data_IF_076185256816
#
_entry.id   IF_076185256816
#
_cell.length_a   1.000
_cell.length_b   1.000
_cell.length_c   1.000
_cell.angle_alpha   90.00
_cell.angle_beta   90.00
_cell.angle_gamma   90.00
#
_symmetry.space_group_name_H-M   'P 1'
#
loop_
_entity.id
_entity.type
_entity.pdbx_description
1 polymer ?
#
# COMPACT_ATOMS: atom_id res chain seq x y z
N UNK A 1 -33.21 -18.44 47.95
CA UNK A 1 -31.90 -17.05 47.16
C UNK A 1 -31.71 -18.01 46.65
N UNK A 2 -31.07 -19.34 46.30
CA UNK A 2 -29.69 -20.20 45.52
C UNK A 2 -30.80 -20.31 44.39
N UNK A 3 -32.23 -20.58 44.02
CA UNK A 3 -32.81 -20.71 42.70
C UNK A 3 -33.07 -18.89 41.92
N UNK A 4 -32.66 -18.41 42.64
CA UNK A 4 -32.81 -16.99 41.87
C UNK A 4 -31.31 -16.52 41.63
N UNK A 5 -30.61 -17.04 41.81
CA UNK A 5 -28.37 -16.55 41.11
C UNK A 5 -28.79 -18.31 40.18
N UNK A 6 -29.63 -19.11 39.66
CA UNK A 6 -29.52 -20.19 39.13
C UNK A 6 -30.20 -19.65 37.93
N UNK A 7 -31.68 -18.82 37.97
CA UNK A 7 -32.12 -18.10 36.98
C UNK A 7 -31.46 -16.71 36.52
N UNK A 8 -30.80 -16.57 37.10
CA UNK A 8 -29.96 -15.02 36.92
C UNK A 8 -28.84 -15.74 36.17
N UNK A 9 -27.92 -16.71 36.47
CA UNK A 9 -26.81 -17.57 35.74
C UNK A 9 -27.30 -17.60 34.73
N UNK A 10 -28.73 -18.43 34.04
CA UNK A 10 -28.83 -19.01 32.93
C UNK A 10 -29.45 -17.56 32.51
N UNK A 11 -29.93 -16.94 32.61
CA UNK A 11 -30.23 -15.28 31.87
C UNK A 11 -29.08 -14.88 31.01
N UNK A 12 -27.92 -14.19 32.31
CA UNK A 12 -27.07 -14.01 31.53
C UNK A 12 -26.08 -14.97 30.89
N UNK A 13 -26.30 -16.30 31.06
CA UNK A 13 -25.69 -17.20 30.10
C UNK A 13 -26.08 -16.82 28.41
N UNK A 14 -27.38 -16.90 28.06
CA UNK A 14 -28.35 -17.04 27.29
C UNK A 14 -28.11 -15.47 26.85
N UNK A 15 -28.56 -14.52 27.66
CA UNK A 15 -28.03 -12.91 26.97
C UNK A 15 -26.16 -12.87 26.87
N UNK A 16 -25.44 -13.40 26.71
CA UNK A 16 -23.87 -13.57 26.27
C UNK A 16 -24.16 -14.07 25.33
N UNK A 17 -24.61 -15.49 25.21
CA UNK A 17 -25.12 -16.52 24.15
C UNK A 17 -25.20 -15.53 23.05
N UNK A 18 -26.47 -14.60 23.38
CA UNK A 18 -27.17 -14.61 22.11
C UNK A 18 -26.61 -13.24 21.97
N UNK A 19 -25.19 -12.25 22.42
CA UNK A 19 -24.81 -11.22 22.49
C UNK A 19 -23.95 -11.56 21.30
N UNK A 20 -23.35 -12.92 21.36
CA UNK A 20 -22.22 -13.34 20.71
C UNK A 20 -22.31 -13.86 19.72
N UNK A 21 -23.69 -15.07 19.59
CA UNK A 21 -24.15 -15.62 18.50
C UNK A 21 -24.64 -14.53 17.42
N UNK A 22 -25.37 -13.22 17.53
CA UNK A 22 -25.87 -12.49 17.03
C UNK A 22 -25.11 -11.44 16.27
N UNK A 23 -23.59 -11.10 16.84
CA UNK A 23 -22.87 -10.32 16.32
C UNK A 23 -22.88 -8.69 16.72
N UNK A 24 -23.73 -8.72 17.85
CA UNK A 24 -24.26 -7.02 18.39
C UNK A 24 -22.63 -6.80 18.88
N UNK A 25 -21.56 -7.06 19.37
CA UNK A 25 -20.63 -7.33 19.92
C UNK A 25 -19.63 -6.00 18.57
N UNK A 26 -20.20 -6.59 17.76
CA UNK A 26 -19.42 -6.28 16.10
C UNK A 26 -20.24 -4.65 16.01
N UNK A 27 -21.20 -4.44 15.92
CA UNK A 27 -21.88 -3.20 15.82
C UNK A 27 -21.80 -1.99 17.20
N UNK A 28 -21.14 -2.47 18.63
CA UNK A 28 -21.12 -1.73 19.87
C UNK A 28 -19.55 -1.19 19.56
N UNK A 29 -18.64 -2.16 19.03
CA UNK A 29 -17.82 -1.71 19.13
C UNK A 29 -17.29 -1.00 17.94
N UNK A 30 -18.04 -1.08 17.26
CA UNK A 30 -18.19 0.13 15.97
C UNK A 30 -18.49 1.51 16.45
N UNK A 31 -19.05 1.89 17.83
CA UNK A 31 -19.13 2.47 18.55
C UNK A 31 -18.00 3.44 19.11
N UNK A 32 -17.33 2.80 19.73
CA UNK A 32 -16.48 2.95 20.91
C UNK A 32 -14.81 3.07 19.91
N UNK A 33 -14.67 3.10 18.98
CA UNK A 33 -13.39 3.19 18.34
C UNK A 33 -14.10 4.22 17.66
N UNK A 34 -12.72 5.50 18.08
CA UNK A 34 -13.03 6.58 16.40
C UNK A 34 -12.76 5.89 14.87
N UNK A 35 -13.77 6.05 14.26
CA UNK A 35 -13.86 5.58 12.83
C UNK A 35 -12.23 6.47 12.77
N UNK A 36 -11.58 5.59 11.99
CA UNK A 36 -10.26 6.35 11.59
C UNK A 36 -10.78 7.48 10.66
N UNK A 37 -11.06 8.41 11.06
CA UNK A 37 -11.13 9.69 10.49
C UNK A 37 -10.56 10.69 9.30
N UNK A 38 -9.26 9.94 9.21
CA UNK A 38 -8.65 10.10 7.91
C UNK A 38 -8.97 9.89 6.48
N UNK A 39 -9.98 10.64 6.03
CA UNK A 39 -10.37 10.39 4.70
C UNK A 39 -9.78 11.12 3.62
N UNK A 40 -9.39 10.13 2.61
CA UNK A 40 -7.64 10.35 1.83
C UNK A 40 -8.48 11.69 0.89
N UNK A 41 -7.60 12.84 0.61
CA UNK A 41 -8.56 13.90 0.23
C UNK A 41 -8.96 13.45 -1.08
N UNK A 42 -9.78 14.60 -2.04
CA UNK A 42 -10.63 14.30 -3.51
C UNK A 42 -10.78 15.62 -3.76
N UNK A 43 -11.05 15.73 -5.14
CA UNK A 43 -11.45 16.59 -6.10
C UNK A 43 -12.90 16.12 -6.88
N UNK A 44 -13.73 17.04 -7.24
CA UNK A 44 -14.67 16.90 -7.83
C UNK A 44 -14.31 17.15 -9.12
N UNK A 45 -14.74 16.30 -9.96
CA UNK A 45 -14.95 16.68 -11.59
C UNK A 45 -15.71 16.39 -12.31
N UNK A 46 -16.50 16.44 -13.39
CA UNK A 46 -17.62 16.26 -14.01
C UNK A 46 -17.86 14.96 -14.39
N UNK A 47 -16.57 14.12 -14.27
CA UNK A 47 -17.07 12.74 -14.51
C UNK A 47 -16.95 12.01 -13.16
N UNK A 48 -16.83 12.32 -12.15
CA UNK A 48 -16.48 11.71 -10.87
C UNK A 48 -15.91 12.18 -9.81
N UNK A 49 -15.67 11.87 -8.38
CA UNK A 49 -14.90 12.42 -7.60
C UNK A 49 -13.60 11.38 -7.89
N UNK A 50 -11.95 12.27 -8.03
CA UNK A 50 -11.03 11.46 -7.99
C UNK A 50 -9.98 12.10 -6.93
N UNK A 51 -9.19 10.98 -6.33
CA UNK A 51 -8.18 11.81 -5.61
C UNK A 51 -7.58 12.93 -6.02
N UNK A 52 -7.14 14.17 -4.67
CA UNK A 52 -6.29 15.16 -4.86
C UNK A 52 -4.85 14.97 -4.61
N UNK A 53 -4.01 14.49 -5.75
CA UNK A 53 -2.97 13.64 -5.89
C UNK A 53 -2.21 14.66 -5.17
N UNK A 54 -2.42 16.28 -5.05
CA UNK A 54 -1.70 17.50 -4.72
C UNK A 54 -1.49 17.60 -3.09
N UNK A 55 -2.76 16.73 -2.07
CA UNK A 55 -2.63 16.90 -0.91
C UNK A 55 -2.45 15.26 -0.60
N UNK A 56 -2.92 14.56 -1.64
CA UNK A 56 -2.44 12.47 -0.85
C UNK A 56 -0.84 12.56 -0.77
N UNK A 57 -0.90 11.72 0.33
CA UNK A 57 0.23 11.20 1.05
C UNK A 57 0.34 10.21 1.74
N UNK A 58 1.51 9.14 1.67
CA UNK A 58 1.03 7.80 2.38
C UNK A 58 1.06 7.82 3.84
N UNK A 59 1.16 8.91 4.51
CA UNK A 59 1.44 9.20 5.89
C UNK A 59 -0.19 9.38 6.22
N UNK A 60 -1.37 9.99 5.47
CA UNK A 60 -2.33 9.90 5.51
C UNK A 60 -3.52 8.66 5.31
N UNK A 61 -2.71 7.71 4.74
CA UNK A 61 -3.33 6.57 4.15
C UNK A 61 -3.47 5.85 5.39
N UNK A 62 -4.34 5.84 6.65
CA UNK A 62 -4.50 4.94 8.08
C UNK A 62 -5.03 3.93 7.70
N UNK A 63 -4.60 2.75 7.94
CA UNK A 63 -5.48 1.54 7.89
C UNK A 63 -6.69 1.75 9.20
N UNK A 64 -7.77 1.05 9.34
CA UNK A 64 -8.78 1.02 9.80
C UNK A 64 -8.70 -0.18 11.06
N UNK A 65 -7.85 -1.60 10.21
CA UNK A 65 -8.24 -2.71 10.71
C UNK A 65 -6.42 -3.15 10.81
N UNK A 66 -6.75 -3.77 12.32
CA UNK A 66 -4.89 -4.51 12.66
C UNK A 66 -4.72 -5.82 11.36
N UNK A 67 -3.75 -6.24 11.09
CA UNK A 67 -3.52 -7.66 10.15
C UNK A 67 -2.25 -8.09 10.47
N UNK A 68 -1.72 -9.08 10.05
CA UNK A 68 -0.06 -9.51 10.10
C UNK A 68 -0.20 -10.78 8.71
N UNK A 69 1.00 -10.88 8.03
CA UNK A 69 1.22 -11.91 7.12
C UNK A 69 2.16 -12.14 7.33
N UNK A 70 2.57 -13.93 6.72
CA UNK A 70 3.81 -14.20 6.94
C UNK A 70 3.77 -14.66 5.51
N UNK A 71 4.83 -14.83 4.87
CA UNK A 71 5.16 -15.09 3.41
C UNK A 71 6.58 -15.70 2.98
N UNK A 72 6.59 -16.54 2.22
CA UNK A 72 8.21 -16.63 1.93
C UNK A 72 9.07 -16.19 1.22
N UNK A 73 10.31 -16.14 1.72
CA UNK A 73 11.33 -14.83 0.37
C UNK A 73 12.64 -15.97 0.30
N UNK A 74 12.95 -15.17 -0.01
CA UNK A 74 14.16 -16.08 -0.72
C UNK A 74 15.59 -16.15 0.61
N UNK A 75 15.01 -15.66 1.51
CA UNK A 75 16.11 -15.48 2.46
C UNK A 75 15.00 -16.16 4.04
N UNK A 76 14.05 -16.78 3.37
CA UNK A 76 13.08 -17.29 4.50
C UNK A 76 12.06 -16.97 4.92
N UNK A 77 11.14 -17.16 5.53
CA UNK A 77 9.60 -16.61 5.64
C UNK A 77 10.11 -15.31 6.38
N UNK A 78 9.62 -14.13 6.26
CA UNK A 78 9.33 -12.33 6.58
C UNK A 78 8.05 -12.54 7.09
N UNK A 79 7.88 -11.82 8.09
CA UNK A 79 6.47 -11.37 8.80
C UNK A 79 6.13 -10.10 8.34
N UNK A 80 5.00 -9.60 7.82
CA UNK A 80 4.66 -8.27 7.85
C UNK A 80 3.39 -7.66 9.00
N UNK A 81 3.60 -6.97 9.95
CA UNK A 81 2.37 -6.54 10.80
C UNK A 81 2.37 -5.25 11.08
N UNK A 82 0.81 -4.63 10.79
CA UNK A 82 0.12 -3.89 10.84
C UNK A 82 -0.92 -2.93 11.82
N UNK A 83 -1.17 -2.02 12.49
CA UNK A 83 -2.16 -2.04 13.65
C UNK A 83 -2.75 -1.23 13.09
N UNK A 84 -4.26 -1.71 12.91
CA UNK A 84 -5.20 -0.06 12.66
C UNK A 84 -4.54 1.53 13.51
N UNK A 85 -4.77 2.53 13.20
CA UNK A 85 -4.21 3.59 13.34
C UNK A 85 -2.87 3.87 12.21
N UNK A 86 -2.32 2.53 11.93
CA UNK A 86 -0.88 3.05 11.47
C UNK A 86 -1.06 3.64 9.89
N UNK A 87 -0.47 4.47 9.89
CA UNK A 87 -0.36 4.48 8.42
C UNK A 87 0.42 3.52 7.62
N UNK A 88 -0.24 3.21 5.99
CA UNK A 88 0.67 2.26 5.04
C UNK A 88 1.99 2.57 4.80
N UNK A 89 2.21 4.23 5.26
CA UNK A 89 3.94 4.58 5.01
C UNK A 89 4.88 4.02 5.84
N UNK A 90 3.85 3.47 7.61
CA UNK A 90 4.92 2.88 8.16
C UNK A 90 5.47 1.72 8.07
N UNK A 91 4.85 0.71 7.26
CA UNK A 91 4.53 -0.61 6.67
C UNK A 91 4.64 -1.47 5.38
N UNK A 92 4.44 -0.36 4.45
CA UNK A 92 4.58 -0.39 3.43
C UNK A 92 5.83 -0.15 2.66
N UNK A 93 6.83 -1.08 1.43
CA UNK A 93 8.09 -0.79 1.19
C UNK A 93 8.15 -0.07 -0.40
N UNK A 94 8.70 0.73 -0.82
CA UNK A 94 8.88 0.87 -2.04
C UNK A 94 8.65 -0.23 -3.18
N UNK A 95 8.97 -1.48 -2.89
CA UNK A 95 8.80 -2.30 -3.61
C UNK A 95 7.49 -2.54 -4.67
N UNK A 96 6.32 -2.49 -3.42
CA UNK A 96 4.78 -2.69 -3.15
C UNK A 96 4.60 -1.92 -4.55
N UNK A 97 5.28 -0.84 -4.61
CA UNK A 97 4.48 0.36 -5.42
C UNK A 97 4.87 -0.08 -6.96
N UNK A 98 6.16 -0.95 -7.52
CA UNK A 98 6.43 -1.16 -9.10
C UNK A 98 5.60 -0.78 -9.81
N UNK A 99 4.77 -2.00 -9.45
CA UNK A 99 3.86 -2.38 -11.07
C UNK A 99 2.92 -1.06 -10.81
N UNK A 100 2.47 0.02 -9.71
CA UNK A 100 1.11 0.93 -9.69
C UNK A 100 1.92 2.28 -10.96
N UNK A 101 2.64 2.28 -11.85
CA UNK A 101 2.97 3.43 -12.15
C UNK A 101 2.79 4.43 -11.66
N UNK A 102 3.79 4.55 -10.78
CA UNK A 102 3.86 5.92 -10.05
C UNK A 102 5.05 6.16 -9.93
N UNK A 103 6.09 5.44 -10.37
CA UNK A 103 7.54 5.38 -10.49
C UNK A 103 7.93 6.01 -9.04
N UNK A 104 7.87 5.66 -8.47
CA UNK A 104 8.44 6.02 -7.19
C UNK A 104 10.29 5.14 -7.02
N UNK A 105 10.39 4.10 -7.65
CA UNK A 105 11.84 3.99 -7.73
C UNK A 105 12.75 5.05 -8.52
N UNK A 106 12.05 5.40 -9.43
CA UNK A 106 12.88 6.87 -10.39
C UNK A 106 12.96 7.98 -9.22
N UNK A 107 12.60 7.91 -7.89
CA UNK A 107 12.72 9.23 -7.43
C UNK A 107 14.09 9.54 -6.66
N UNK A 108 14.52 10.59 -6.55
CA UNK A 108 15.76 11.03 -5.86
C UNK A 108 15.62 11.85 -4.67
N UNK A 109 16.33 11.52 -3.74
CA UNK A 109 16.51 12.24 -2.06
C UNK A 109 16.29 14.19 -2.56
N UNK A 110 17.32 14.31 -3.61
CA UNK A 110 17.37 16.19 -4.24
C UNK A 110 16.11 16.45 -4.85
N UNK A 111 14.55 15.47 -4.67
CA UNK A 111 13.45 15.52 -5.83
C UNK A 111 12.68 16.04 -4.68
N UNK A 112 13.11 14.67 -3.39
CA UNK A 112 11.91 15.05 -2.28
C UNK A 112 12.49 16.22 -1.80
N UNK A 113 13.94 16.60 -1.73
CA UNK A 113 14.33 17.87 -0.53
C UNK A 113 13.59 19.24 -1.25
N UNK A 114 13.53 19.12 -2.42
CA UNK A 114 13.19 20.50 -2.23
C UNK A 114 11.78 20.41 -2.73
N UNK A 115 10.93 19.51 -3.04
CA UNK A 115 9.53 19.34 -2.80
C UNK A 115 9.07 19.95 -1.20
N UNK A 116 9.99 19.67 -0.28
CA UNK A 116 9.61 19.49 1.20
C UNK A 116 10.51 20.25 2.18
N UNK A 117 11.13 21.04 1.71
CA UNK A 117 12.63 21.92 1.78
C UNK A 117 12.90 21.00 2.94
N UNK A 118 13.57 20.05 2.72
CA UNK A 118 14.29 19.12 3.47
C UNK A 118 15.76 19.70 3.89
N UNK A 119 16.20 19.96 4.64
CA UNK A 119 18.24 19.77 4.98
C UNK A 119 18.61 18.60 4.95
N UNK A 120 19.34 18.21 3.76
CA UNK A 120 20.17 16.97 3.66
C UNK A 120 21.09 17.03 4.35
N UNK A 121 21.77 18.21 4.38
CA UNK A 121 23.04 18.81 4.92
C UNK A 121 22.63 17.91 6.44
N UNK A 122 21.53 18.22 7.40
CA UNK A 122 21.24 17.83 8.52
C UNK A 122 20.54 15.82 8.51
N UNK A 123 21.02 15.73 7.86
CA UNK A 123 20.49 14.00 7.51
C UNK A 123 21.82 13.25 7.75
N UNK A 124 21.62 11.72 8.58
CA UNK A 124 22.89 11.30 8.36
C UNK A 124 22.67 10.32 7.34
N UNK A 125 23.87 9.13 7.28
CA UNK A 125 23.17 8.36 6.32
C UNK A 125 22.35 6.83 6.68
N UNK A 126 22.45 6.92 8.01
CA UNK A 126 21.39 5.68 8.53
C UNK A 126 19.95 6.34 8.22
N UNK A 127 19.74 7.56 8.07
CA UNK A 127 18.25 8.02 7.75
C UNK A 127 17.94 7.97 6.48
N UNK A 128 19.18 6.98 5.44
CA UNK A 128 18.69 6.89 4.05
C UNK A 128 18.48 4.81 3.89
N UNK A 129 17.37 4.34 4.65
CA UNK A 129 17.22 3.18 4.41
C UNK A 129 17.90 2.17 3.40
N UNK A 130 17.92 2.66 2.39
CA UNK A 130 18.48 2.01 0.82
C UNK A 130 20.08 2.08 0.98
N UNK A 131 20.33 2.56 1.58
CA UNK A 131 22.28 2.75 1.66
C UNK A 131 22.37 1.41 3.29
N UNK A 132 21.74 0.92 3.71
CA UNK A 132 22.01 -0.21 4.94
C UNK A 132 22.30 -0.91 4.62
N UNK A 133 21.90 -1.37 3.27
CA UNK A 133 21.78 -3.12 2.88
C UNK A 133 22.98 -3.03 0.96
N UNK A 134 23.99 -2.08 1.25
CA UNK A 134 24.72 -1.24 -0.25
C UNK A 134 25.81 -2.09 0.30
N UNK A 135 26.80 -2.68 -0.57
CA UNK A 135 27.97 -3.34 -0.61
C UNK A 135 28.81 -2.03 -1.62
N UNK A 136 30.03 -1.85 -1.39
CA UNK A 136 30.99 -1.18 -2.36
C UNK A 136 30.70 -0.88 -3.44
N UNK A 137 30.51 -2.17 -4.11
CA UNK A 137 29.99 -2.61 -5.81
C UNK A 137 28.98 -1.67 -6.06
N UNK A 138 27.72 -2.04 -5.21
CA UNK A 138 26.47 -1.82 -5.38
C UNK A 138 26.54 -0.14 -5.60
N UNK A 139 27.22 0.27 -4.21
CA UNK A 139 26.84 2.02 -4.49
C UNK A 139 28.26 2.62 -5.34
N UNK A 140 29.03 1.89 -6.06
CA UNK A 140 29.61 2.44 -7.27
C UNK A 140 28.76 2.28 -8.40
N UNK A 141 27.93 0.78 -8.45
CA UNK A 141 26.97 1.14 -9.72
C UNK A 141 25.76 1.84 -9.52
N UNK A 142 25.52 2.75 -8.57
CA UNK A 142 24.47 3.25 -8.32
C UNK A 142 24.94 5.01 -8.16
N UNK A 143 26.09 5.14 -7.91
CA UNK A 143 26.86 6.23 -8.32
C UNK A 143 28.24 6.30 -8.88
N UNK A 144 27.84 6.18 -10.33
CA UNK A 144 29.03 5.90 -10.95
C UNK A 144 30.71 6.93 -11.04
N UNK A 145 30.12 7.87 -10.79
CA UNK A 145 31.21 9.24 -10.27
C UNK A 145 31.89 8.85 -8.93
N UNK A 146 31.55 7.80 -8.03
CA UNK A 146 32.32 7.71 -6.99
C UNK A 146 33.25 6.49 -7.44
N UNK A 147 33.15 6.01 -8.35
CA UNK A 147 34.82 5.22 -8.98
C UNK A 147 35.91 6.06 -8.81
N UNK A 148 35.53 7.40 -9.59
CA UNK A 148 36.53 8.24 -9.76
C UNK A 148 37.18 8.54 -8.25
N UNK A 149 36.42 8.95 -7.63
CA UNK A 149 37.13 9.58 -6.04
C UNK A 149 38.03 8.91 -5.62
N UNK A 150 39.03 9.14 -4.67
CA UNK A 150 39.98 8.43 -3.91
C UNK A 150 38.99 8.56 -2.63
N UNK A 151 39.37 7.06 -1.81
CA UNK A 151 38.17 6.34 -0.71
C UNK A 151 39.16 7.94 0.43
N UNK A 152 40.02 8.28 0.76
CA UNK A 152 40.37 9.33 1.68
C UNK A 152 39.66 10.84 1.18
N UNK A 153 38.99 11.03 0.08
CA UNK A 153 37.87 12.22 -0.22
C UNK A 153 36.38 12.07 0.29
N UNK A 154 36.08 10.43 0.72
CA UNK A 154 34.75 10.62 1.55
C UNK A 154 35.00 9.38 2.41
N UNK A 155 35.17 10.24 3.80
CA UNK A 155 34.93 10.03 5.00
C UNK A 155 34.32 8.39 5.56
N UNK A 156 33.26 8.19 4.88
CA UNK A 156 32.53 6.63 4.98
C UNK A 156 33.39 5.57 4.50
N UNK A 157 33.53 5.73 3.35
CA UNK A 157 34.54 4.69 2.46
C UNK A 157 36.03 4.71 3.06
N UNK A 158 36.68 6.12 3.26
CA UNK A 158 38.00 5.86 3.98
C UNK A 158 37.59 4.95 5.27
N UNK A 159 36.61 5.21 6.48
CA UNK A 159 36.80 4.23 7.45
C UNK A 159 36.19 3.03 7.23
N UNK A 160 35.31 2.35 6.00
CA UNK A 160 35.04 1.08 5.57
C UNK A 160 36.58 0.31 4.97
N UNK A 161 37.42 1.69 4.57
CA UNK A 161 39.01 0.66 4.02
C UNK A 161 39.53 0.35 5.05
N UNK A 162 39.89 1.75 5.86
CA UNK A 162 40.34 1.16 7.31
C UNK A 162 39.54 -0.07 8.31
N UNK A 163 38.99 -0.89 8.56
CA UNK A 163 37.95 -1.35 8.88
C UNK A 163 38.75 -2.66 8.25
N UNK A 164 38.92 -3.31 6.57
CA UNK A 164 38.94 -3.60 5.66
C UNK A 164 40.45 -3.92 5.66
N UNK A 165 41.41 -3.44 6.32
CA UNK A 165 42.38 -3.44 6.02
C UNK A 165 43.18 -2.47 4.62
N UNK A 166 42.31 -2.24 3.96
CA UNK A 166 42.51 -1.29 2.87
C UNK A 166 43.41 0.14 2.80
N UNK A 167 44.30 0.55 1.31
CA UNK A 167 44.54 2.02 1.22
C UNK A 167 43.74 2.84 0.85
N UNK A 168 43.43 3.38 1.86
CA UNK A 168 42.72 5.14 1.41
C UNK A 168 43.05 5.53 0.21
N UNK A 169 44.00 5.68 0.03
CA UNK A 169 44.67 6.05 -1.21
C UNK A 169 44.39 5.82 -2.74
N UNK A 170 43.51 4.35 -2.34
CA UNK A 170 43.24 3.97 -3.62
C UNK A 170 41.91 4.88 -4.39
N UNK A 171 41.60 4.20 -5.78
CA UNK A 171 40.32 4.57 -5.92
C UNK A 171 39.46 4.13 -5.96
N UNK A 172 38.32 4.50 -5.24
CA UNK A 172 37.15 3.47 -4.83
C UNK A 172 36.48 2.41 -5.55
N UNK A 173 36.50 2.91 -7.31
CA UNK A 173 36.15 1.34 -8.29
C UNK A 173 37.35 0.39 -8.74
N UNK A 174 38.73 0.97 -7.97
CA UNK A 174 39.78 -0.32 -8.04
C UNK A 174 39.29 -0.90 -7.09
N UNK A 175 39.05 -0.29 -5.96
CA UNK A 175 39.03 -1.69 -4.42
C UNK A 175 37.56 -2.46 -5.05
N UNK A 176 36.50 -1.86 -5.45
CA UNK A 176 35.16 -2.41 -5.75
C UNK A 176 35.12 -3.64 -6.69
N UNK A 177 36.11 -3.19 -7.67
CA UNK A 177 36.36 -4.24 -8.88
C UNK A 177 37.99 -5.50 -8.61
N UNK A 178 38.52 -5.18 -7.44
CA UNK A 178 39.56 -5.91 -7.21
C UNK A 178 39.78 -6.76 -5.80
N UNK A 179 38.70 -6.16 -5.04
CA UNK A 179 38.30 -6.92 -3.67
C UNK A 179 37.19 -7.40 -3.35
N UNK A 180 37.34 -8.72 -2.78
CA UNK A 180 36.16 -9.78 -2.84
C UNK A 180 35.10 -9.02 -1.75
N UNK A 181 34.52 -7.53 -1.71
CA UNK A 181 33.58 -6.98 -1.07
C UNK A 181 32.12 -7.00 -1.34
N UNK A 182 31.76 -8.08 -2.00
CA UNK A 182 30.37 -7.83 -3.15
C UNK A 182 29.59 -8.23 -2.08
N UNK A 183 29.87 -8.88 -0.08
CA UNK A 183 28.65 -9.52 0.59
C UNK A 183 28.90 -8.89 1.79
N UNK A 184 29.83 -7.56 1.87
CA UNK A 184 29.73 -6.80 2.88
C UNK A 184 29.49 -5.53 2.78
N UNK A 185 28.12 -5.23 3.03
CA UNK A 185 27.45 -3.75 3.46
C UNK A 185 28.03 -3.62 3.99
N UNK A 186 28.47 -1.67 3.69
CA UNK A 186 29.10 -0.78 4.33
C UNK A 186 28.75 -0.50 5.81
N UNK A 187 27.42 -0.64 6.33
CA UNK A 187 26.77 -0.48 7.68
C UNK A 187 27.17 -1.63 8.18
N UNK A 188 27.59 -3.02 7.92
CA UNK A 188 28.20 -3.88 8.56
C UNK A 188 29.49 -3.45 9.52
N UNK A 189 30.03 -3.00 8.92
CA UNK A 189 31.59 -2.59 9.53
C UNK A 189 31.77 -1.23 10.20
N UNK A 190 31.09 -0.14 9.33
CA UNK A 190 30.61 1.06 9.78
C UNK A 190 29.21 1.63 10.34
N UNK A 191 29.26 2.94 11.52
CA UNK A 191 28.07 2.94 11.95
C UNK A 191 28.09 4.50 11.08
N UNK A 192 26.77 4.18 10.70
CA UNK A 192 26.58 5.10 9.50
C UNK A 192 26.04 6.51 9.48
N UNK A 193 25.69 6.38 11.64
CA UNK A 193 24.79 7.36 11.84
C UNK A 193 25.96 8.33 12.45
N UNK A 194 27.25 8.19 11.84
CA UNK A 194 28.12 8.89 12.54
C UNK A 194 28.78 9.84 11.48
N UNK A 195 27.78 9.89 10.00
CA UNK A 195 28.19 10.42 8.59
C UNK A 195 27.53 11.18 8.45
N UNK A 196 27.25 12.40 8.25
CA UNK A 196 26.21 13.54 7.25
C UNK A 196 25.83 12.31 5.75
N UNK A 197 24.46 12.46 5.69
CA UNK A 197 23.85 11.96 4.51
C UNK A 197 24.94 12.27 3.23
N UNK A 198 24.90 13.83 2.74
CA UNK A 198 25.89 14.56 1.89
C UNK A 198 27.16 13.93 2.10
N UNK A 199 28.14 13.04 2.82
CA UNK A 199 29.09 12.49 2.95
C UNK A 199 29.89 11.82 1.74
N UNK A 200 28.37 11.09 1.55
CA UNK A 200 28.82 10.52 -0.29
C UNK A 200 28.05 11.35 -0.91
N UNK A 201 29.43 11.73 -1.80
CA UNK A 201 28.84 12.81 -3.00
C UNK A 201 27.87 11.86 -3.89
N UNK A 202 26.91 12.81 -4.47
CA UNK A 202 26.27 12.32 -5.61
C UNK A 202 25.03 11.14 -4.52
N UNK A 203 24.79 10.75 -3.75
CA UNK A 203 23.80 9.99 -3.04
C UNK A 203 22.65 10.31 -3.54
N UNK A 204 22.10 11.77 -3.01
CA UNK A 204 21.61 12.33 -3.26
C UNK A 204 20.48 12.81 -4.73
N UNK A 205 21.15 12.07 -5.53
CA UNK A 205 20.68 12.70 -6.94
C UNK A 205 20.73 11.28 -7.67
N UNK A 206 21.05 10.34 -7.11
CA UNK A 206 20.68 8.82 -7.49
C UNK A 206 19.38 8.18 -7.17
N UNK A 207 18.70 8.17 -8.65
CA UNK A 207 17.03 7.73 -8.47
C UNK A 207 17.35 6.37 -7.30
N UNK A 208 16.85 5.73 -6.51
CA UNK A 208 16.16 4.36 -5.54
C UNK A 208 16.53 3.13 -6.52
N UNK A 209 15.64 3.21 -7.90
CA UNK A 209 16.38 1.48 -8.52
C UNK A 209 17.56 1.58 -8.90
N UNK A 210 18.15 2.55 -8.73
CA UNK A 210 19.94 2.70 -9.56
C UNK A 210 20.61 1.78 -7.77
N UNK A 211 19.75 1.22 -6.24
CA UNK A 211 20.90 0.87 -5.00
C UNK A 211 20.21 -0.73 -5.34
N UNK A 212 21.18 -1.21 -4.99
CA UNK A 212 20.71 -2.62 -4.61
C UNK A 212 19.43 -2.83 -3.71
N UNK A 213 18.60 -4.15 -3.51
CA UNK A 213 17.40 -4.19 -2.68
C UNK A 213 16.56 -2.96 -2.75
N UNK A 214 16.63 -1.86 -3.27
CA UNK A 214 15.77 -0.74 -3.03
C UNK A 214 14.21 -1.31 -2.69
N UNK A 215 13.61 -2.06 -3.44
CA UNK A 215 12.61 -3.16 -2.87
C UNK A 215 12.32 -3.14 -2.05
N UNK A 216 13.09 -3.82 -1.05
CA UNK A 216 12.48 -3.94 0.28
C UNK A 216 12.75 -2.83 0.98
N UNK A 217 12.87 -1.56 0.95
CA UNK A 217 13.23 -0.17 1.75
C UNK A 217 12.04 -0.28 2.07
N UNK A 218 11.71 0.22 3.74
CA UNK A 218 10.16 0.95 4.07
C UNK A 218 10.49 2.70 3.56
N UNK A 219 9.15 2.44 3.03
CA UNK A 219 8.26 4.02 2.68
C UNK A 219 8.71 5.35 4.13
N UNK A 220 9.10 4.55 4.89
CA UNK A 220 9.29 5.17 6.40
C UNK A 220 10.50 5.52 6.71
N UNK A 221 11.82 4.69 5.63
CA UNK A 221 13.08 4.62 5.92
C UNK A 221 13.68 5.29 4.66
N UNK A 222 12.98 6.36 3.77
CA UNK A 222 13.04 6.83 3.06
C UNK A 222 12.75 8.98 3.63
N UNK A 223 13.97 9.50 3.74
CA UNK A 223 13.47 10.60 4.25
C UNK A 223 12.85 11.95 3.62
N UNK A 224 11.42 12.09 4.30
CA UNK A 224 10.31 13.03 3.34
C UNK A 224 9.16 12.19 2.70
N UNK A 225 9.63 11.24 2.60
CA UNK A 225 8.89 9.91 1.21
C UNK A 225 7.67 10.20 1.74
N UNK A 226 7.22 9.71 3.25
CA UNK A 226 5.85 9.53 3.93
C UNK A 226 4.98 11.22 3.62
N UNK A 227 5.88 12.13 3.55
CA UNK A 227 4.97 13.10 3.96
C UNK A 227 5.15 14.09 2.38
N UNK A 228 5.59 13.11 1.13
CA UNK A 228 5.62 13.78 0.16
C UNK A 228 4.43 13.29 -0.53
N UNK A 229 3.85 14.26 -1.20
CA UNK A 229 2.17 14.31 -1.90
C UNK A 229 2.86 13.84 -3.22
N UNK A 230 1.92 13.19 -3.76
CA UNK A 230 1.39 12.15 -4.86
C UNK A 230 1.75 12.91 -6.29
N UNK A 231 1.80 14.24 -6.39
CA UNK A 231 1.73 14.51 -7.63
C UNK A 231 3.38 15.20 -7.73
N UNK A 232 4.37 14.88 -6.72
CA UNK A 232 5.48 14.82 -6.57
C UNK A 232 6.01 13.92 -7.24
N UNK A 233 5.59 12.70 -7.75
CA UNK A 233 6.53 11.21 -7.60
C UNK A 233 6.13 11.79 -9.16
N UNK A 234 7.03 10.67 -10.32
CA UNK A 234 7.57 10.81 -11.80
C UNK A 234 6.17 10.80 -12.42
N UNK A 235 5.16 9.87 -11.81
CA UNK A 235 3.83 9.56 -12.39
C UNK A 235 2.51 9.77 -11.33
N UNK A 236 1.73 9.81 -11.82
CA UNK A 236 0.59 10.17 -10.87
C UNK A 236 -0.48 9.03 -11.72
N UNK A 237 -1.38 8.80 -11.05
CA UNK A 237 -2.10 7.87 -12.17
C UNK A 237 -3.65 8.48 -12.75
N UNK A 238 -3.54 8.71 -13.87
CA UNK A 238 -4.58 9.34 -14.49
C UNK A 238 -5.76 8.35 -14.45
N UNK A 239 -6.88 9.01 -14.10
CA UNK A 239 -8.13 8.32 -13.83
C UNK A 239 -8.47 7.31 -14.75
N UNK A 240 -9.26 6.38 -14.75
CA UNK A 240 -9.65 5.47 -16.00
C UNK A 240 -11.45 5.63 -16.44
N UNK A 241 -11.29 6.52 -17.19
CA UNK A 241 -12.36 7.53 -17.56
C UNK A 241 -13.68 6.21 -18.83
N UNK A 242 -12.94 5.19 -18.85
CA UNK A 242 -13.78 4.45 -19.61
C UNK A 242 -15.29 3.69 -19.34
N UNK A 243 -14.98 3.76 -18.21
CA UNK A 243 -16.44 3.22 -17.82
C UNK A 243 -16.89 4.00 -16.28
N UNK A 244 -18.15 4.78 -16.05
CA UNK A 244 -18.66 6.04 -15.62
C UNK A 244 -20.13 6.14 -15.62
N UNK A 245 -20.60 6.18 -13.82
CA UNK A 245 -22.11 6.35 -13.57
C UNK A 245 -22.18 6.77 -12.92
N UNK A 246 -23.36 6.61 -12.06
CA UNK A 246 -23.96 7.50 -10.61
C UNK A 246 -24.37 6.34 -9.74
N UNK A 247 -24.12 6.93 -8.62
CA UNK A 247 -25.19 5.98 -7.41
C UNK A 247 -25.80 6.47 -7.19
N UNK A 248 -27.12 4.89 -7.46
CA UNK A 248 -28.67 5.34 -7.34
C UNK A 248 -29.00 4.66 -6.33
N UNK A 249 -28.93 3.48 -6.09
CA UNK A 249 -29.77 2.71 -4.82
C UNK A 249 -28.91 2.11 -4.32
N UNK A 250 -28.36 2.65 -2.71
CA UNK A 250 -27.65 1.48 -2.21
C UNK A 250 -28.77 0.88 -1.10
N UNK A 251 -28.32 -0.47 -1.51
CA UNK A 251 -28.98 -1.51 -0.98
C UNK A 251 -28.23 -2.58 0.24
N UNK A 252 -28.56 -2.73 1.39
CA UNK A 252 -27.83 -3.88 2.29
C UNK A 252 -27.69 -4.94 2.58
N UNK A 253 -27.97 -5.74 3.43
CA UNK A 253 -27.39 -7.07 3.43
C UNK A 253 -28.76 -8.08 3.17
N UNK A 254 -29.78 -7.63 3.37
CA UNK A 254 -30.69 -8.46 2.95
C UNK A 254 -31.14 -9.00 1.43
N UNK A 255 -30.66 -8.21 0.50
CA UNK A 255 -30.26 -8.70 -0.65
C UNK A 255 -29.80 -10.20 -1.32
N UNK A 256 -30.44 -10.50 -2.22
CA UNK A 256 -29.63 -11.69 -2.82
C UNK A 256 -29.25 -12.01 -4.18
N UNK A 257 -28.37 -12.61 -5.21
CA UNK A 257 -28.81 -13.30 -6.25
C UNK A 257 -28.46 -12.33 -6.93
N UNK A 258 -27.55 -10.90 -7.05
CA UNK A 258 -26.96 -10.07 -7.65
C UNK A 258 -26.24 -10.68 -8.72
N UNK A 259 -27.07 -10.69 -9.87
CA UNK A 259 -25.99 -11.11 -11.09
C UNK A 259 -25.35 -10.19 -11.93
N UNK A 260 -26.55 -8.85 -12.00
CA UNK A 260 -25.39 -7.66 -13.04
C UNK A 260 -24.35 -6.88 -12.74
N UNK A 261 -23.72 -7.68 -11.86
CA UNK A 261 -22.15 -7.49 -11.20
C UNK A 261 -20.63 -6.72 -11.87
N UNK A 262 -20.86 -5.47 -11.22
CA UNK A 262 -19.58 -4.92 -11.68
C UNK A 262 -18.71 -5.27 -10.99
N UNK A 263 -18.45 -6.17 -10.06
CA UNK A 263 -17.27 -6.18 -9.05
C UNK A 263 -16.39 -7.46 -9.60
N UNK A 264 -15.05 -7.02 -8.69
CA UNK A 264 -14.01 -8.55 -8.85
C UNK A 264 -12.81 -8.03 -8.71
N UNK A 265 -12.19 -8.82 -9.35
CA UNK A 265 -10.61 -9.00 -9.60
C UNK A 265 -9.88 -8.92 -11.35
N UNK A 266 -8.78 -8.61 -10.77
CA UNK A 266 -8.25 -8.90 -12.04
C UNK A 266 -7.70 -10.30 -12.10
N UNK A 267 -7.96 -11.80 -11.36
CA UNK A 267 -7.86 -12.54 -11.36
C UNK A 267 -9.20 -13.69 -12.28
N UNK A 268 -10.58 -13.16 -11.87
CA UNK A 268 -11.78 -13.65 -12.24
C UNK A 268 -12.60 -12.39 -13.19
N UNK A 269 -11.47 -11.63 -13.40
CA UNK A 269 -12.75 -10.55 -14.09
C UNK A 269 -13.28 -9.54 -13.05
N UNK A 270 -14.06 -8.38 -13.78
CA UNK A 270 -14.89 -7.51 -12.72
C UNK A 270 -16.10 -7.93 -12.96
N UNK A 271 -16.84 -9.39 -13.29
CA UNK A 271 -18.31 -9.33 -14.01
C UNK A 271 -18.75 -10.70 -12.75
N UNK A 272 -18.08 -10.07 -11.18
CA UNK A 272 -18.47 -11.46 -10.49
C UNK A 272 -19.32 -11.46 -9.76
N UNK A 273 -20.85 -12.08 -10.10
CA UNK A 273 -22.08 -12.19 -9.56
C UNK A 273 -21.93 -12.89 -8.26
N UNK A 274 -23.01 -12.17 -7.43
CA UNK A 274 -23.24 -12.41 -6.13
C UNK A 274 -24.17 -13.49 -6.23
N UNK A 275 -23.84 -14.48 -5.48
CA UNK A 275 -25.39 -15.66 -5.99
C UNK A 275 -25.84 -16.23 -4.31
N UNK A 276 -25.03 -15.21 -3.22
CA UNK A 276 -25.44 -15.36 -1.83
C UNK A 276 -27.19 -14.46 -1.38
N UNK A 277 -27.23 -15.26 0.07
CA UNK A 277 -28.19 -14.39 0.66
C UNK A 277 -27.83 -12.92 1.14
N UNK A 278 -27.20 -12.71 0.69
CA UNK A 278 -26.18 -11.08 1.46
C UNK A 278 -25.26 -10.59 0.31
N UNK A 279 -26.17 -9.65 -0.48
CA UNK A 279 -25.39 -9.01 -1.52
C UNK A 279 -25.36 -7.69 -1.61
N UNK A 280 -24.98 -7.32 -0.23
CA UNK A 280 -25.09 -5.36 0.05
C UNK A 280 -23.75 -4.81 -0.54
N UNK A 281 -24.85 -3.55 -1.54
CA UNK A 281 -24.25 -3.68 -2.56
C UNK A 281 -25.13 -2.31 -3.25
N UNK A 282 -24.70 -1.44 -3.94
CA UNK A 282 -25.20 0.06 -4.58
C UNK A 282 -25.68 -0.43 -6.28
N UNK A 283 -26.99 0.17 -6.75
CA UNK A 283 -27.23 -0.12 -8.22
C UNK A 283 -26.87 1.48 -8.35
N UNK A 284 -25.81 1.20 -10.04
CA UNK A 284 -25.16 2.13 -10.69
C UNK A 284 -26.35 2.43 -11.28
N UNK A 285 -26.90 4.02 -11.61
CA UNK A 285 -27.54 4.90 -12.97
C UNK A 285 -26.54 5.62 -13.81
N UNK A 286 -27.08 5.93 -15.08
CA UNK A 286 -26.03 6.77 -16.12
C UNK A 286 -26.25 6.03 -17.25
N UNK A 287 -25.59 7.15 -18.32
CA UNK A 287 -25.27 6.80 -19.75
C UNK A 287 -25.12 5.30 -20.27
N UNK A 288 -25.49 4.67 -21.07
CA UNK A 288 -25.35 2.83 -21.63
C UNK A 288 -26.01 2.26 -20.31
N UNK A 289 -25.37 0.87 -20.62
CA UNK A 289 -25.63 -0.07 -20.00
C UNK A 289 -25.55 -0.08 -18.18
N UNK A 290 -24.42 1.16 -18.00
CA UNK A 290 -24.98 1.12 -16.12
C UNK A 290 -25.75 1.18 -15.38
N UNK A 291 -26.98 1.06 -15.91
CA UNK A 291 -28.31 1.58 -15.17
C UNK A 291 -28.89 0.12 -14.55
N UNK A 292 -28.91 -0.19 -13.50
CA UNK A 292 -29.10 -1.23 -12.70
C UNK A 292 -28.11 -2.05 -12.69
N UNK A 293 -26.79 -1.55 -12.59
CA UNK A 293 -25.05 -2.45 -12.42
C UNK A 293 -24.83 -2.64 -11.13
N UNK A 294 -24.42 -3.62 -10.61
CA UNK A 294 -24.62 -3.99 -9.21
C UNK A 294 -22.72 -3.34 -8.90
N UNK A 295 -22.27 -3.05 -7.62
CA UNK A 295 -21.21 -2.80 -7.21
C UNK A 295 -21.13 -3.31 -6.30
N UNK A 296 -21.25 -4.76 -5.97
CA UNK A 296 -21.20 -5.35 -4.53
C UNK A 296 -20.15 -4.75 -3.84
N UNK A 297 -20.59 -4.93 -1.90
CA UNK A 297 -19.74 -4.70 -1.09
C UNK A 297 -18.54 -5.65 -1.04
N UNK A 298 -17.02 -5.15 -1.10
CA UNK A 298 -16.37 -6.40 0.05
C UNK A 298 -16.26 -6.93 0.99
N UNK A 299 -16.92 -6.26 1.98
CA UNK A 299 -17.61 -7.25 2.93
C UNK A 299 -17.81 -8.68 2.67
N UNK A 300 -18.76 -8.35 2.16
CA UNK A 300 -19.94 -9.67 1.98
C UNK A 300 -19.69 -10.99 0.81
N UNK A 301 -18.97 -9.94 0.10
CA UNK A 301 -17.96 -10.83 -1.21
C UNK A 301 -16.48 -10.89 -1.18
N UNK A 302 -16.00 -11.61 -1.40
CA UNK A 302 -14.15 -11.89 -1.42
C UNK A 302 -14.35 -12.83 -2.89
N UNK A 303 -12.76 -12.82 -3.54
CA UNK A 303 -12.53 -13.17 -5.16
C UNK A 303 -11.09 -13.31 -4.77
N UNK A 304 -10.94 -14.02 -5.93
CA UNK A 304 -9.14 -14.67 -5.90
C UNK A 304 -8.50 -13.37 -6.50
N UNK A 305 -7.45 -13.77 -6.16
CA UNK A 305 -6.85 -11.97 -6.45
C UNK A 305 -5.05 -12.79 -6.25
N UNK A 306 -3.77 -11.49 -6.51
CA UNK A 306 -2.61 -12.03 -6.41
C UNK A 306 -2.58 -13.02 -7.95
N UNK A 307 -0.89 -13.00 -7.51
CA UNK A 307 0.17 -14.03 -8.59
C UNK A 307 1.19 -14.36 -8.21
N UNK A 308 1.86 -15.54 -9.02
CA UNK A 308 3.09 -15.94 -8.65
C UNK A 308 2.69 -16.86 -7.22
N UNK A 309 3.91 -17.06 -6.37
CA UNK A 309 3.76 -18.17 -4.97
C UNK A 309 3.26 -16.93 -3.82
N UNK A 310 3.39 -16.02 -3.96
CA UNK A 310 2.23 -14.78 -2.86
C UNK A 310 0.77 -15.06 -3.37
N UNK A 311 0.48 -15.19 -4.03
CA UNK A 311 -1.26 -15.38 -4.69
C UNK A 311 -1.70 -16.85 -3.54
N UNK A 312 -1.12 -17.59 -2.57
CA UNK A 312 -1.93 -17.88 -1.46
C UNK A 312 -2.08 -17.10 -0.01
N UNK A 313 -1.57 -16.28 -0.47
CA UNK A 313 -1.65 -15.10 0.66
C UNK A 313 -3.02 -14.54 1.07
N UNK A 314 -3.49 -14.66 2.41
CA UNK A 314 -5.14 -14.65 2.72
C UNK A 314 -6.01 -15.49 2.09
N UNK A 315 -5.72 -16.56 2.31
CA UNK A 315 -6.19 -17.92 1.32
C UNK A 315 -6.27 -17.70 -0.16
N UNK A 316 -5.59 -16.18 -0.27
CA UNK A 316 -5.39 -15.86 -2.23
C UNK A 316 -7.16 -15.13 -2.31
N UNK A 317 -7.44 -15.11 -1.49
CA UNK A 317 -8.74 -14.04 -1.75
C UNK A 317 -8.29 -12.63 -1.38
N UNK A 318 -9.26 -11.86 -2.18
CA UNK A 318 -9.40 -10.13 -1.71
C UNK A 318 -10.82 -9.69 -1.88
N UNK A 319 -11.42 -8.13 -1.02
CA UNK A 319 -12.26 -7.88 -1.29
C UNK A 319 -12.55 -8.05 -2.87
N UNK A 320 -13.87 -7.91 -3.31
CA UNK A 320 -14.59 -7.61 -4.56
C UNK A 320 -14.16 -5.97 -4.82
N UNK A 321 -14.31 -6.09 -5.67
CA UNK A 321 -13.71 -4.20 -5.93
C UNK A 321 -13.98 -3.77 -7.48
N UNK A 322 -12.86 -2.51 -7.86
CA UNK A 322 -12.31 -2.19 -9.08
C UNK A 322 -11.19 -1.24 -8.73
N UNK A 323 -10.47 -0.66 -9.54
CA UNK A 323 -9.35 -0.63 -10.03
C UNK A 323 -9.31 1.42 -11.25
N UNK A 324 -10.42 1.95 -10.51
CA UNK A 324 -10.26 3.24 -11.42
C UNK A 324 -9.28 4.42 -10.98
N UNK A 325 -8.17 4.10 -10.23
CA UNK A 325 -6.66 4.74 -10.38
C UNK A 325 -5.82 4.40 -10.41
N UNK A 326 -5.31 3.14 -11.47
CA UNK A 326 -4.57 2.34 -11.72
C UNK A 326 -4.36 1.14 -10.54
N UNK A 327 -3.52 0.66 -10.46
CA UNK A 327 -2.81 -0.51 -9.90
C UNK A 327 -2.29 -0.72 -8.11
N UNK A 328 -1.83 1.32 -7.48
CA UNK A 328 -1.46 1.39 -6.37
C UNK A 328 -2.50 0.52 -5.64
N UNK A 329 -3.53 0.71 -5.63
CA UNK A 329 -5.08 0.37 -4.76
C UNK A 329 -5.77 0.07 -5.28
N UNK A 330 -7.11 -0.99 -4.63
CA UNK A 330 -8.18 -1.28 -5.14
C UNK A 330 -9.03 -0.43 -4.40
N UNK A 331 -10.27 -0.03 -4.55
CA UNK A 331 -11.39 1.00 -4.61
C UNK A 331 -11.97 -0.66 -4.71
N UNK A 332 -12.50 -0.36 -3.39
CA UNK A 332 -14.13 -1.60 -2.69
C UNK A 332 -15.43 -0.69 -2.21
N UNK A 333 -16.34 -1.20 -2.85
CA UNK A 333 -17.13 -0.06 -1.60
C UNK A 333 -17.74 -1.21 -0.21
N UNK A 334 -17.53 -0.28 0.51
CA UNK A 334 -16.92 -1.23 2.11
C UNK A 334 -18.11 -0.86 2.78
N UNK A 335 -19.05 -0.14 2.83
CA UNK A 335 -19.90 0.00 3.43
C UNK A 335 -21.34 0.98 2.83
N UNK A 336 -22.09 0.56 3.06
CA UNK A 336 -23.43 1.05 2.79
C UNK A 336 -24.57 1.70 3.96
N UNK A 337 -25.31 2.60 3.98
CA UNK A 337 -26.26 2.88 4.56
C UNK A 337 -27.36 3.47 3.59
N UNK A 338 -28.78 2.61 4.00
CA UNK A 338 -29.55 3.15 2.84
C UNK A 338 -30.75 4.14 3.83
N UNK A 339 -30.37 3.92 4.94
CA UNK A 339 -31.08 5.39 5.31
C UNK A 339 -30.35 7.01 5.38
N UNK A 340 -29.34 7.00 4.74
CA UNK A 340 -29.07 8.40 4.53
C UNK A 340 -28.32 8.30 2.86
N UNK A 341 -28.71 7.28 2.06
CA UNK A 341 -28.11 7.10 0.87
C UNK A 341 -27.23 6.99 0.65
N UNK A 342 -26.10 6.81 1.68
CA UNK A 342 -24.63 6.59 1.38
C UNK A 342 -23.62 5.48 1.02
N UNK A 343 -22.32 5.54 0.06
CA UNK A 343 -21.72 4.45 0.01
C UNK A 343 -20.18 4.72 0.23
N UNK A 344 -19.83 3.96 1.66
CA UNK A 344 -18.35 4.27 2.03
C UNK A 344 -17.31 3.60 1.09
N UNK A 345 -16.42 3.84 0.22
CA UNK A 345 -15.27 3.35 -0.15
C UNK A 345 -14.09 3.44 0.54
N UNK A 346 -13.49 1.69 0.10
CA UNK A 346 -12.07 2.54 0.85
C UNK A 346 -10.93 1.42 0.14
N UNK A 347 -9.76 1.83 0.50
CA UNK A 347 -8.37 1.55 -0.45
C UNK A 347 -8.26 0.23 0.13
N UNK A 348 -7.64 -0.37 -0.66
CA UNK A 348 -6.79 -1.88 -0.02
C UNK A 348 -5.62 -2.19 -0.99
N UNK A 349 -4.68 -2.38 -0.38
CA UNK A 349 -3.45 -2.38 -1.43
C UNK A 349 -3.17 -4.30 -0.94
N UNK A 350 -1.84 -4.01 -1.74
CA UNK A 350 -1.42 -5.67 -1.68
C UNK A 350 0.22 -4.97 -1.71
N UNK A 351 0.68 -6.25 -1.59
CA UNK A 351 2.36 -6.18 -1.11
C UNK A 351 3.15 -7.38 -2.68
N UNK A 352 4.21 -7.18 -2.79
CA UNK A 352 4.93 -7.13 -3.98
C UNK A 352 6.24 -7.96 -3.60
N UNK A 353 6.77 -8.25 -4.44
CA UNK A 353 8.22 -9.24 -4.25
C UNK A 353 8.84 -9.47 -5.89
N UNK A 354 10.10 -9.34 -5.94
CA UNK A 354 10.72 -9.81 -6.64
C UNK A 354 11.78 -10.81 -6.19
N UNK A 355 11.30 -12.47 -6.83
CA UNK A 355 11.97 -13.91 -6.29
C UNK A 355 13.21 -14.05 -7.07
N UNK A 356 14.16 -13.96 -6.61
CA UNK A 356 15.20 -14.89 -7.68
C UNK A 356 14.46 -16.49 -8.22
N UNK A 357 14.55 -16.06 -9.72
CA UNK A 357 14.29 -17.42 -10.47
C UNK A 357 12.76 -17.72 -10.93
N UNK A 358 11.72 -16.97 -9.97
CA UNK A 358 10.30 -17.03 -9.77
C UNK A 358 9.84 -15.82 -10.81
N UNK A 359 10.21 -15.21 -10.52
CA UNK A 359 10.00 -13.30 -11.06
C UNK A 359 9.16 -12.60 -10.17
N UNK A 360 8.32 -11.62 -10.12
CA UNK A 360 7.41 -10.75 -9.64
C UNK A 360 6.32 -11.57 -9.48
N UNK A 361 5.83 -11.75 -7.91
CA UNK A 361 4.86 -12.01 -7.71
C UNK A 361 3.77 -11.36 -6.55
N UNK A 362 2.99 -11.33 -6.51
CA UNK A 362 1.90 -10.22 -5.29
C UNK A 362 0.89 -10.54 -4.71
N UNK A 363 0.59 -10.47 -3.63
CA UNK A 363 -0.80 -10.93 -2.80
C UNK A 363 -2.02 -10.07 -3.60
N UNK A 364 -3.10 -11.25 -2.98
CA UNK A 364 -4.50 -10.12 -3.03
C UNK A 364 -4.42 -8.60 -2.33
N UNK A 365 -4.75 -8.02 -3.00
CA UNK A 365 -5.18 -6.54 -2.07
C UNK A 365 -6.14 -6.52 -1.16
N UNK A 366 -5.28 -6.95 -0.29
CA UNK A 366 -5.82 -7.59 1.40
C UNK A 366 -5.46 -6.87 2.60
N UNK A 367 -4.17 -5.60 2.08
CA UNK A 367 -3.98 -4.56 3.10
C UNK A 367 -4.98 -3.74 2.96
N UNK A 368 -5.72 -2.98 4.48
CA UNK A 368 -6.40 -2.08 4.44
C UNK A 368 -7.63 -2.64 5.63
N UNK A 369 -8.62 -1.81 5.83
CA UNK A 369 -9.28 -0.46 4.62
C UNK A 369 -8.35 0.30 4.86
N UNK A 370 -8.18 1.38 3.77
CA UNK A 370 -7.73 2.76 3.98
C UNK A 370 -9.16 3.18 3.84
N UNK A 371 -9.64 4.49 4.62
CA UNK A 371 -11.23 4.81 4.09
C UNK A 371 -10.90 6.00 3.45
N UNK A 372 -11.99 5.96 2.22
CA UNK A 372 -11.37 6.73 0.91
C UNK A 372 -12.44 7.51 0.64
N UNK A 373 -13.56 7.85 -0.23
CA UNK A 373 -14.52 8.42 -0.52
C UNK A 373 -16.07 7.81 -0.22
N UNK A 374 -16.72 8.75 0.61
CA UNK A 374 -18.13 8.61 0.69
C UNK A 374 -18.98 9.17 -0.34
N UNK A 375 -19.57 8.53 -1.35
CA UNK A 375 -20.38 8.92 -2.26
C UNK A 375 -22.32 8.70 -1.31
N UNK A 376 -22.67 9.93 -2.40
CA UNK A 376 -24.60 9.35 -1.96
C UNK A 376 -25.27 9.21 -2.73
N UNK A 377 -26.03 9.27 -3.03
CA UNK A 377 -27.19 9.06 -4.64
C UNK A 377 -26.61 10.12 -5.01
N UNK A 378 -26.95 9.90 -6.32
CA UNK A 378 -26.64 10.76 -7.85
C UNK A 378 -24.99 11.42 -7.72
N UNK A 379 -23.97 11.06 -6.97
CA UNK A 379 -22.94 10.86 -6.94
C UNK A 379 -21.97 10.62 -8.15
N UNK A 380 -21.65 11.25 -9.28
CA UNK A 380 -20.90 10.26 -10.18
C UNK A 380 -19.42 9.78 -9.93
N UNK A 381 -19.72 8.45 -10.15
CA UNK A 381 -18.65 7.59 -9.79
C UNK A 381 -17.81 6.97 -10.92
N UNK A 382 -16.51 6.60 -11.04
CA UNK A 382 -15.67 5.86 -11.59
C UNK A 382 -15.33 4.92 -11.56
N UNK A 383 -15.98 3.85 -12.59
CA UNK A 383 -15.54 2.65 -12.46
C UNK A 383 -14.06 2.08 -12.95
N UNK A 384 -14.07 2.14 -14.01
CA UNK A 384 -12.69 2.13 -14.90
C UNK A 384 -12.84 0.99 -15.74
N UNK A 385 -11.71 0.54 -16.32
CA UNK A 385 -11.90 -0.59 -17.25
C UNK A 385 -12.13 -2.20 -16.44
N UNK A 386 -12.68 -3.05 -16.84
CA UNK A 386 -13.05 -2.63 -17.99
C UNK A 386 -15.09 -2.55 -17.46
N UNK A 387 -15.42 -1.86 -19.19
CA UNK A 387 -16.80 -1.04 -19.46
C UNK A 387 -17.53 -2.27 -19.43
N UNK A 388 -17.69 -3.24 -19.03
CA UNK A 388 -18.43 -4.81 -19.30
C UNK A 388 -19.44 -4.40 -18.62
N UNK A 389 -21.04 -4.82 -18.61
CA UNK A 389 -21.86 -4.95 -17.60
C UNK A 389 -22.61 -6.17 -18.27
N UNK A 390 -22.73 -7.14 -17.12
CA UNK A 390 -23.43 -8.33 -17.94
C UNK A 390 -24.82 -8.23 -18.32
N UNK A 391 -25.49 -9.20 -18.95
CA UNK A 391 -27.17 -8.74 -19.52
C UNK A 391 -27.51 -9.31 -18.15
#
# INVERSE_FOLDING_TARGET
>A
MIRYLILFGLLGGLFIHSFCQYGIMNQVIGFLLPKASAQVPFVSSNNGLIPDWSKMKFQDMIVSESGNVTYPTDRGNQTRIWQAGQSIGDFMELGDFEDANLNIEKLTLSTISQALAIDLDGLKLDDFGVIKTQTLSDLVKAIPELANQSARSVAPIADFFRQMGISTNQRIGNVANYYNLNNIPLGSEIDLSKYKLTSIPGIENSSFDEFANWQDTLISDIPGLKDLSWNNFPSVPEPDLSFVGQVDLPLGDIEANRIRSISGSYQEGFNVPCNQNNCAHFEASGLGQTTGAQWISGKVQKVEGGYGVLKVVNGGLEPTGRHPFGKSFKQVVWDIDESSGSVNTAMFFRFCKNIPFVGRTCTPYFIGPVPFITYHEKDPIIFGSPSSVPD
#
